data_IF_324338361535
#
_entry.id   IF_324338361535
#
_cell.length_a   1.000
_cell.length_b   1.000
_cell.length_c   1.000
_cell.angle_alpha   90.00
_cell.angle_beta   90.00
_cell.angle_gamma   90.00
#
_symmetry.space_group_name_H-M   'P 1'
#
loop_
_entity.id
_entity.type
_entity.pdbx_description
1 polymer ?
#
# COMPACT_ATOMS: atom_id res chain seq x y z
N UNK A 1 -20.65 1.62 19.53
CA UNK A 1 -21.38 2.17 18.48
C UNK A 1 -20.92 1.77 17.16
N UNK A 2 -19.40 1.71 17.07
CA UNK A 2 -19.04 0.56 15.58
C UNK A 2 -20.27 -0.75 15.27
N UNK A 3 -19.95 -1.32 16.32
CA UNK A 3 -20.89 -2.76 16.22
C UNK A 3 -22.39 -2.50 15.52
N UNK A 4 -23.05 -1.39 16.09
CA UNK A 4 -24.14 -1.22 16.00
C UNK A 4 -24.21 -0.29 14.96
N UNK A 5 -23.57 0.40 14.40
CA UNK A 5 -23.16 0.48 13.06
C UNK A 5 -23.33 -0.01 12.13
N UNK A 6 -22.13 -1.28 11.86
CA UNK A 6 -21.69 -2.47 11.14
C UNK A 6 -23.44 -3.19 11.13
N UNK A 7 -23.86 -3.53 12.28
CA UNK A 7 -25.09 -4.31 11.86
C UNK A 7 -26.24 -3.41 11.41
N UNK A 8 -26.06 -2.06 11.57
CA UNK A 8 -26.73 -1.42 10.94
C UNK A 8 -26.70 -1.58 8.78
N UNK A 9 -25.42 -1.40 8.74
CA UNK A 9 -25.16 -2.07 7.40
C UNK A 9 -25.20 -3.24 6.63
N UNK A 10 -25.04 -4.06 7.37
CA UNK A 10 -25.57 -5.46 7.16
C UNK A 10 -26.84 -5.63 6.78
N UNK A 11 -28.06 -4.54 7.39
CA UNK A 11 -28.74 -4.82 7.33
C UNK A 11 -29.68 -4.21 5.36
N UNK A 12 -28.50 -3.43 5.17
CA UNK A 12 -29.08 -2.99 3.86
C UNK A 12 -28.66 -3.66 2.90
N UNK A 13 -27.63 -4.66 2.78
CA UNK A 13 -27.35 -5.31 2.14
C UNK A 13 -28.07 -6.97 1.43
N UNK A 14 -28.88 -7.15 3.10
CA UNK A 14 -29.45 -8.35 2.85
C UNK A 14 -31.46 -7.27 2.28
N UNK A 15 -32.07 -5.86 2.91
CA UNK A 15 -32.72 -5.58 2.20
C UNK A 15 -32.81 -4.55 0.80
N UNK A 16 -31.30 -4.61 0.13
CA UNK A 16 -31.30 -3.80 -1.23
C UNK A 16 -30.44 -4.56 -1.61
N UNK A 17 -30.09 -5.50 -2.28
CA UNK A 17 -29.32 -6.34 -3.00
C UNK A 17 -28.72 -5.80 -4.34
N UNK A 18 -29.82 -4.59 -4.83
CA UNK A 18 -29.31 -3.94 -5.99
C UNK A 18 -29.24 -2.43 -5.83
N UNK A 19 -28.19 -1.63 -5.47
CA UNK A 19 -27.77 -0.63 -5.91
C UNK A 19 -28.40 0.10 -4.06
N UNK A 20 -27.26 0.33 -3.49
CA UNK A 20 -27.66 1.42 -1.96
C UNK A 20 -27.62 2.90 -2.91
N UNK A 21 -28.83 3.19 -3.28
CA UNK A 21 -28.94 4.84 -3.28
C UNK A 21 -28.24 5.35 -2.93
N UNK A 22 -27.51 5.79 -4.07
CA UNK A 22 -26.25 6.68 -3.95
C UNK A 22 -26.22 7.97 -2.38
N UNK A 23 -27.46 8.27 -2.39
CA UNK A 23 -27.85 8.86 -1.18
C UNK A 23 -27.52 8.85 0.22
N UNK A 24 -28.54 7.57 0.48
CA UNK A 24 -28.36 6.33 1.63
C UNK A 24 -26.75 5.96 1.62
N UNK A 25 -25.95 5.48 0.92
CA UNK A 25 -24.90 4.88 0.53
C UNK A 25 -23.81 6.55 1.19
N UNK A 26 -24.25 7.79 0.90
CA UNK A 26 -23.37 8.50 1.03
C UNK A 26 -24.02 9.20 2.44
N UNK A 27 -24.86 8.72 3.29
CA UNK A 27 -25.13 9.12 4.85
C UNK A 27 -24.72 8.05 5.65
N UNK A 28 -24.27 6.89 5.12
CA UNK A 28 -23.88 6.03 5.80
C UNK A 28 -22.20 6.37 5.90
N UNK A 29 -21.96 6.83 5.00
CA UNK A 29 -20.54 6.92 4.53
C UNK A 29 -19.97 7.91 5.71
N UNK A 30 -21.08 9.34 5.88
CA UNK A 30 -20.57 10.55 6.88
C UNK A 30 -21.02 9.96 8.23
N UNK A 31 -22.03 9.10 8.77
CA UNK A 31 -22.05 8.37 9.77
C UNK A 31 -20.81 7.58 10.44
N UNK A 32 -20.28 6.66 9.31
CA UNK A 32 -19.23 5.63 9.81
C UNK A 32 -17.57 7.30 10.04
N UNK A 33 -17.84 7.86 9.25
CA UNK A 33 -16.38 8.81 9.43
C UNK A 33 -17.08 9.71 10.52
N UNK A 34 -18.07 10.54 11.05
CA UNK A 34 -18.05 10.76 12.56
C UNK A 34 -18.04 10.26 13.66
N UNK A 35 -18.40 8.73 13.49
CA UNK A 35 -17.80 7.91 14.13
C UNK A 35 -16.89 7.49 14.89
N UNK A 36 -15.89 7.42 13.47
CA UNK A 36 -14.79 7.30 13.61
C UNK A 36 -13.76 8.29 14.24
N UNK A 37 -14.08 9.17 14.06
CA UNK A 37 -13.65 10.45 14.43
C UNK A 37 -14.12 10.93 16.17
N UNK A 38 -15.00 10.65 16.50
CA UNK A 38 -15.59 10.74 17.83
C UNK A 38 -14.55 9.76 18.46
N UNK A 39 -14.92 8.22 18.24
CA UNK A 39 -13.78 7.15 18.66
C UNK A 39 -12.01 7.37 18.93
N UNK A 40 -11.60 8.13 17.58
CA UNK A 40 -10.83 8.45 17.51
C UNK A 40 -10.08 9.88 16.97
N UNK A 41 -10.48 10.74 17.66
CA UNK A 41 -10.02 12.04 17.69
C UNK A 41 -8.71 12.65 17.21
N UNK A 42 -7.81 11.59 17.06
CA UNK A 42 -6.02 12.05 15.95
C UNK A 42 -6.64 11.52 15.20
N UNK A 43 -7.40 10.82 14.57
CA UNK A 43 -8.07 10.74 13.06
C UNK A 43 -8.22 12.61 12.24
N UNK A 44 -8.71 12.83 12.99
CA UNK A 44 -9.20 14.35 12.80
C UNK A 44 -7.83 15.26 11.43
N UNK A 45 -6.94 15.17 12.20
CA UNK A 45 -5.45 16.13 11.66
C UNK A 45 -4.96 14.58 10.57
N UNK A 46 -5.48 13.71 10.38
CA UNK A 46 -5.43 12.55 9.09
C UNK A 46 -6.59 12.77 8.23
N UNK A 47 -8.06 13.17 8.72
CA UNK A 47 -9.33 12.94 7.48
C UNK A 47 -8.63 14.38 7.21
N UNK A 48 -8.69 15.42 7.89
CA UNK A 48 -9.10 17.03 7.32
C UNK A 48 -7.32 17.86 7.24
N UNK A 49 -6.27 16.76 7.39
CA UNK A 49 -5.02 17.10 6.94
C UNK A 49 -5.16 17.37 5.54
N UNK A 50 -5.53 18.64 4.96
CA UNK A 50 -5.27 18.93 3.43
C UNK A 50 -4.39 19.30 3.72
N UNK A 51 -3.37 19.61 3.96
CA UNK A 51 -1.93 20.23 3.62
C UNK A 51 -1.07 19.59 2.83
N UNK A 52 -0.43 19.80 1.84
CA UNK A 52 0.41 19.60 0.72
C UNK A 52 1.19 18.98 1.42
N UNK A 53 1.62 17.51 1.36
CA UNK A 53 2.39 16.73 1.99
C UNK A 53 3.69 17.38 1.49
N UNK A 54 4.37 17.60 3.09
CA UNK A 54 5.69 18.30 2.97
C UNK A 54 6.85 17.43 2.30
N UNK A 55 7.81 18.09 1.70
CA UNK A 55 9.01 17.45 0.89
C UNK A 55 9.43 16.81 2.19
N UNK A 56 9.03 15.62 2.05
CA UNK A 56 9.79 14.22 3.12
C UNK A 56 10.91 14.00 2.52
N UNK A 57 11.77 13.41 3.62
CA UNK A 57 13.06 12.57 3.17
C UNK A 57 12.47 11.32 2.40
N UNK A 58 13.09 11.86 1.06
CA UNK A 58 12.54 10.91 0.18
C UNK A 58 12.83 9.07 0.26
N UNK A 59 14.30 9.23 1.08
CA UNK A 59 15.26 7.62 1.18
C UNK A 59 14.14 6.89 2.24
N UNK A 60 14.22 7.69 3.36
CA UNK A 60 12.97 6.85 4.33
C UNK A 60 12.02 6.74 4.20
N UNK A 61 11.38 7.63 3.71
CA UNK A 61 9.48 7.29 3.00
C UNK A 61 9.81 6.06 2.15
N UNK A 62 10.96 6.24 0.99
CA UNK A 62 10.77 4.75 0.03
C UNK A 62 10.88 3.18 0.75
N UNK A 63 12.55 3.62 2.10
CA UNK A 63 12.41 2.05 2.45
C UNK A 63 11.15 1.96 3.36
N UNK A 64 10.20 2.94 4.09
CA UNK A 64 9.15 2.61 5.62
C UNK A 64 8.32 1.96 4.01
N UNK A 65 7.92 2.45 2.76
CA UNK A 65 6.71 1.99 2.21
C UNK A 65 6.82 1.90 0.88
N UNK A 66 8.22 0.95 0.71
CA UNK A 66 8.52 0.29 -0.98
C UNK A 66 7.47 -0.61 -1.00
N UNK A 67 6.35 -1.66 -0.30
CA UNK A 67 6.09 -2.76 0.06
C UNK A 67 4.49 -2.42 -0.70
N UNK A 68 4.08 -1.30 -0.41
CA UNK A 68 2.97 -1.06 -0.93
C UNK A 68 2.59 -0.55 -2.62
N UNK A 69 1.79 -1.74 -2.89
CA UNK A 69 1.22 -1.83 -4.53
C UNK A 69 0.51 -0.47 -4.86
N UNK A 70 1.27 0.71 -5.08
CA UNK A 70 0.66 1.79 -5.75
C UNK A 70 1.08 2.06 -6.43
N UNK A 71 0.86 3.46 -7.49
CA UNK A 71 1.39 3.66 -8.66
C UNK A 71 2.46 5.19 -8.52
N UNK A 72 3.06 5.11 -9.03
CA UNK A 72 4.62 6.25 -8.87
C UNK A 72 4.05 7.75 -8.36
N UNK A 73 2.56 7.94 -8.96
CA UNK A 73 2.21 9.31 -8.85
C UNK A 73 1.51 9.17 -7.54
N UNK A 74 1.39 8.17 -6.60
CA UNK A 74 1.16 7.91 -5.42
C UNK A 74 1.95 8.25 -4.34
N UNK A 75 3.31 7.65 -5.21
CA UNK A 75 4.61 7.68 -4.43
C UNK A 75 5.17 9.40 -3.93
N UNK A 76 4.89 9.93 -5.27
CA UNK A 76 5.56 11.03 -5.41
C UNK A 76 4.30 12.09 -4.98
N UNK A 77 3.04 12.02 -4.97
CA UNK A 77 2.25 12.93 -4.09
C UNK A 77 2.39 12.82 -2.74
N UNK A 78 2.55 11.32 -1.88
CA UNK A 78 2.63 11.22 -0.67
C UNK A 78 4.03 11.25 0.28
N UNK A 79 4.90 11.76 -0.65
CA UNK A 79 6.66 12.72 -0.42
C UNK A 79 6.71 14.13 -0.67
N UNK A 80 5.33 14.97 -1.10
CA UNK A 80 5.13 16.28 -0.91
C UNK A 80 5.61 16.53 -2.53
N UNK A 81 5.63 15.89 -3.69
CA UNK A 81 6.41 15.82 -4.64
C UNK A 81 5.43 15.87 -6.09
N UNK A 82 5.90 16.74 -7.44
CA UNK A 82 5.44 16.38 -8.51
C UNK A 82 6.00 15.04 -8.77
N UNK A 83 4.99 14.10 -10.03
CA UNK A 83 6.01 13.05 -10.61
C UNK A 83 7.16 13.51 -10.84
N UNK A 84 7.26 14.45 -11.95
CA UNK A 84 8.87 14.90 -12.07
C UNK A 84 9.66 14.91 -11.16
N UNK A 85 9.22 15.86 -10.34
CA UNK A 85 10.09 16.35 -9.30
C UNK A 85 10.84 15.15 -8.72
N UNK A 86 9.62 13.76 -8.46
CA UNK A 86 10.13 12.97 -8.10
C UNK A 86 11.10 11.68 -8.71
N UNK A 87 10.64 11.72 -9.84
CA UNK A 87 11.78 11.07 -10.37
C UNK A 87 13.19 11.73 -10.50
N UNK A 88 13.15 13.05 -10.65
CA UNK A 88 14.54 13.56 -10.67
C UNK A 88 15.47 13.41 -9.02
N UNK A 89 14.70 13.42 -8.05
CA UNK A 89 14.81 13.66 -6.79
C UNK A 89 15.23 12.09 -6.58
N UNK A 90 14.80 10.96 -7.17
CA UNK A 90 14.84 9.81 -6.90
C UNK A 90 16.16 9.19 -7.82
N UNK A 91 16.56 9.30 -8.78
CA UNK A 91 17.37 9.64 -9.51
C UNK A 91 18.82 9.99 -8.71
N UNK A 92 18.99 11.15 -8.15
CA UNK A 92 19.88 12.01 -7.61
C UNK A 92 20.28 10.97 -6.21
N UNK A 93 19.57 10.51 -5.51
CA UNK A 93 19.65 9.87 -4.65
C UNK A 93 20.02 8.30 -4.28
N UNK A 94 19.18 7.39 -5.36
CA UNK A 94 19.58 6.33 -5.46
C UNK A 94 20.48 5.85 -6.80
N UNK A 95 20.32 6.45 -7.96
CA UNK A 95 21.07 6.17 -8.92
C UNK A 95 20.81 5.67 -10.16
N UNK A 96 18.70 5.38 -9.62
CA UNK A 96 18.32 4.51 -10.81
C UNK A 96 16.89 4.80 -10.67
N UNK A 97 15.66 4.78 -11.68
CA UNK A 97 14.62 5.08 -11.73
C UNK A 97 13.78 4.33 -10.52
N UNK A 98 12.73 4.69 -10.25
CA UNK A 98 11.79 4.41 -9.13
C UNK A 98 11.02 2.58 -9.16
N UNK A 99 11.19 3.02 -10.53
CA UNK A 99 10.17 1.38 -10.71
C UNK A 99 11.12 0.40 -10.98
N UNK A 100 12.18 0.40 -10.89
CA UNK A 100 14.01 -0.80 -10.95
C UNK A 100 13.96 -0.72 -9.31
N UNK A 101 13.88 0.60 -9.15
CA UNK A 101 14.34 0.08 -6.99
C UNK A 101 13.63 -0.25 -6.66
N UNK A 102 12.31 -0.29 -7.04
CA UNK A 102 10.78 -0.95 -6.45
C UNK A 102 10.92 -2.40 -6.26
N UNK A 103 11.08 -2.69 -7.61
CA UNK A 103 11.30 -3.91 -7.89
C UNK A 103 12.36 -4.49 -7.46
N UNK A 104 13.37 -3.58 -7.35
CA UNK A 104 14.86 -4.53 -6.59
C UNK A 104 14.39 -4.58 -5.14
N UNK A 105 14.58 -3.35 -4.21
CA UNK A 105 14.41 -3.40 -2.99
C UNK A 105 13.04 -4.49 -2.25
N UNK A 106 12.06 -4.85 -3.17
CA UNK A 106 10.77 -6.09 -2.71
C UNK A 106 11.42 -6.94 -3.14
N UNK A 107 12.51 -7.35 -4.12
CA UNK A 107 12.80 -8.76 -4.18
C UNK A 107 13.80 -9.51 -3.24
N UNK A 108 14.40 -8.00 -3.40
CA UNK A 108 15.70 -8.20 -1.96
C UNK A 108 14.92 -8.69 -0.52
N UNK A 109 13.77 -7.82 0.12
CA UNK A 109 12.95 -8.51 1.10
C UNK A 109 12.67 -9.62 1.25
N UNK A 110 12.02 -10.17 -0.06
CA UNK A 110 11.77 -11.40 -0.19
C UNK A 110 12.58 -12.17 -0.31
N UNK A 111 14.04 -12.42 -0.82
CA UNK A 111 14.92 -12.89 -0.69
C UNK A 111 15.38 -13.30 1.50
N UNK A 112 15.42 -11.87 1.88
CA UNK A 112 15.55 -12.41 3.54
C UNK A 112 14.73 -12.99 4.24
N UNK A 113 13.05 -12.81 3.72
CA UNK A 113 12.22 -13.46 4.03
C UNK A 113 12.11 -14.36 3.88
N UNK A 114 12.33 -15.68 2.87
CA UNK A 114 12.76 -16.88 2.60
C UNK A 114 13.90 -17.13 3.37
N UNK A 115 14.97 -16.77 3.23
CA UNK A 115 16.60 -17.30 3.45
C UNK A 115 16.43 -17.44 4.87
N UNK A 116 15.74 -16.50 5.73
CA UNK A 116 15.72 -15.97 6.79
C UNK A 116 14.95 -16.74 8.06
N UNK A 117 13.20 -16.87 7.38
CA UNK A 117 12.54 -17.20 8.27
C UNK A 117 11.73 -18.04 7.71
N UNK A 118 12.49 -18.76 6.27
CA UNK A 118 11.28 -20.11 5.70
C UNK A 118 10.29 -19.77 5.29
N UNK A 119 10.09 -18.35 5.04
CA UNK A 119 8.65 -18.18 4.37
C UNK A 119 8.26 -18.78 3.16
N UNK A 120 7.48 -19.12 2.47
CA UNK A 120 7.47 -19.43 1.14
C UNK A 120 6.81 -18.18 0.10
N UNK A 121 6.74 -18.45 -1.00
CA UNK A 121 6.55 -17.60 -1.94
C UNK A 121 4.69 -16.97 -1.74
N UNK A 122 4.03 -17.88 -2.30
CA UNK A 122 2.96 -17.38 -1.31
C UNK A 122 2.34 -16.61 -0.91
N UNK A 123 3.37 -16.97 0.47
CA UNK A 123 2.94 -16.81 1.81
C UNK A 123 2.84 -14.91 1.62
N UNK A 124 4.28 -14.40 0.77
CA UNK A 124 4.95 -13.36 0.94
C UNK A 124 4.69 -12.42 -0.35
N UNK A 125 4.37 -13.07 -0.84
CA UNK A 125 4.62 -11.99 -2.41
C UNK A 125 3.31 -10.74 -2.38
N UNK A 126 1.92 -10.82 -2.08
CA UNK A 126 1.58 -9.93 -1.90
C UNK A 126 1.42 -8.93 -0.95
N UNK A 127 2.16 -9.38 -0.14
CA UNK A 127 2.59 -8.23 1.50
C UNK A 127 3.82 -7.24 1.17
N UNK A 128 4.41 -7.42 -0.03
CA UNK A 128 5.61 -7.20 -0.70
C UNK A 128 5.56 -6.92 -2.12
N UNK A 129 4.36 -6.31 -2.19
CA UNK A 129 3.61 -5.26 -3.33
C UNK A 129 3.44 -5.82 -5.18
N UNK A 130 3.86 -7.45 -4.79
CA UNK A 130 3.53 -7.80 -5.99
C UNK A 130 1.66 -7.98 -5.79
N UNK A 131 1.38 -7.95 -6.90
CA UNK A 131 -0.17 -8.48 -7.38
C UNK A 131 -0.48 -9.96 -7.94
N UNK A 132 0.74 -10.41 -8.45
CA UNK A 132 0.59 -12.18 -8.86
C UNK A 132 2.01 -13.18 -8.30
N UNK A 133 1.70 -13.86 -8.08
CA UNK A 133 2.98 -14.98 -7.74
C UNK A 133 3.48 -15.62 -8.91
N UNK A 134 3.02 -15.66 -10.28
CA UNK A 134 4.03 -15.46 -11.42
C UNK A 134 4.72 -14.40 -11.70
N UNK A 135 4.14 -13.46 -11.59
CA UNK A 135 5.33 -12.43 -11.65
C UNK A 135 6.26 -11.94 -10.67
N UNK A 136 6.01 -12.44 -9.67
CA UNK A 136 7.10 -12.13 -8.47
C UNK A 136 7.96 -13.42 -8.51
N UNK A 137 7.68 -14.88 -9.21
CA UNK A 137 8.14 -16.01 -8.87
C UNK A 137 9.83 -15.74 -10.28
N UNK A 138 8.72 -14.99 -11.16
CA UNK A 138 9.65 -14.66 -12.29
C UNK A 138 10.83 -13.58 -12.27
N UNK A 139 9.99 -12.99 -11.92
CA UNK A 139 11.39 -11.62 -11.12
C UNK A 139 12.28 -11.82 -10.40
N UNK A 140 11.78 -12.55 -9.78
CA UNK A 140 12.63 -13.04 -8.29
C UNK A 140 13.88 -14.05 -8.87
N UNK A 141 13.65 -15.47 -9.95
CA UNK A 141 14.49 -15.98 -10.67
C UNK A 141 15.47 -15.09 -11.52
N UNK A 142 15.03 -14.54 -12.05
CA UNK A 142 15.38 -13.73 -13.07
C UNK A 142 16.61 -12.37 -12.36
N UNK A 143 16.71 -12.20 -11.11
CA UNK A 143 17.28 -12.03 -10.55
C UNK A 143 18.39 -12.42 -9.89
N UNK A 144 18.00 -13.73 -9.18
CA UNK A 144 18.65 -14.41 -8.02
C UNK A 144 19.64 -15.60 -8.58
N UNK A 145 19.23 -16.06 -9.86
CA UNK A 145 19.23 -16.88 -10.82
C UNK A 145 18.61 -18.26 -10.56
N UNK A 146 17.85 -18.39 -9.22
CA UNK A 146 17.09 -19.62 -8.58
C UNK A 146 15.90 -19.03 -8.46
N UNK A 147 14.87 -20.38 -8.40
CA UNK A 147 13.32 -20.06 -7.84
C UNK A 147 13.19 -19.97 -6.52
N UNK A 148 12.67 -18.95 -5.77
CA UNK A 148 11.84 -18.76 -4.68
C UNK A 148 11.81 -20.30 -3.71
N UNK A 149 11.40 -20.91 -3.98
CA UNK A 149 11.44 -22.90 -3.71
C UNK A 149 12.75 -23.57 -3.48
N UNK A 150 13.63 -22.28 -4.26
CA UNK A 150 14.88 -23.11 -4.04
C UNK A 150 15.77 -22.66 -2.95
N UNK A 151 15.31 -21.57 -2.97
CA UNK A 151 16.30 -20.60 -1.24
C UNK A 151 16.14 -21.50 -0.02
N UNK A 152 17.47 -21.99 0.46
CA UNK A 152 17.20 -22.63 1.50
C UNK A 152 17.33 -21.51 2.71
N UNK A 153 16.63 -22.06 3.81
CA UNK A 153 16.62 -20.90 5.03
C UNK A 153 17.80 -21.14 5.83
#
# INVERSE_FOLDING_TARGET
>A
MLDSFMQSLALYETLFPLDIDGQLARLKQQEALLLLLHLYPAFRNILFDFSLPVKTDLEQYMEENFHFNVPLEKFAFLSGRSLSSFKRDFHEIFGETPSRWLLKRRLDAAYQLISRQGRSASEIYLDLGFQDLSHFSFSFKKRFGTSPSQVIA
#
